data_IF_265436897986
#
_entry.id   IF_265436897986
#
_cell.length_a   1.000
_cell.length_b   1.000
_cell.length_c   1.000
_cell.angle_alpha   90.00
_cell.angle_beta   90.00
_cell.angle_gamma   90.00
#
_symmetry.space_group_name_H-M   'P 1'
#
loop_
_entity.id
_entity.type
_entity.pdbx_description
1 polymer ?
#
# COMPACT_ATOMS: atom_id res chain seq x y z
N UNK A 1 -2.46 43.03 -5.10
CA UNK A 1 -1.04 42.75 -4.48
C UNK A 1 -1.96 41.39 -3.34
N UNK A 2 -0.89 40.54 -3.30
CA UNK A 2 -1.41 39.05 -2.70
C UNK A 2 -1.65 39.97 -1.01
N UNK A 3 -2.79 39.79 -0.03
CA UNK A 3 -3.11 40.18 0.76
C UNK A 3 -2.42 39.09 2.17
N UNK A 4 -2.35 39.57 3.65
CA UNK A 4 -1.68 39.26 4.20
C UNK A 4 -2.55 38.00 5.07
N UNK A 5 -2.65 36.49 4.82
CA UNK A 5 -3.32 35.07 5.32
C UNK A 5 -2.72 35.70 7.15
N UNK A 6 -3.93 34.85 7.94
CA UNK A 6 -4.05 34.96 9.52
C UNK A 6 -4.80 33.81 9.92
N UNK A 7 -3.72 33.26 10.56
CA UNK A 7 -4.23 32.08 11.58
C UNK A 7 -3.98 33.01 13.14
N UNK A 8 -4.49 33.34 13.93
CA UNK A 8 -4.68 33.65 15.14
C UNK A 8 -3.14 34.32 15.06
N UNK A 9 -1.82 33.81 15.92
CA UNK A 9 -1.00 34.41 16.23
C UNK A 9 0.27 34.12 14.47
N UNK A 10 -0.07 33.39 14.14
CA UNK A 10 0.57 33.36 13.10
C UNK A 10 0.17 33.76 11.67
N UNK A 11 0.92 34.92 11.20
CA UNK A 11 0.58 35.18 9.51
C UNK A 11 1.54 34.83 8.27
N UNK A 12 0.69 35.30 7.42
CA UNK A 12 1.55 34.71 6.09
C UNK A 12 1.68 36.14 5.40
N UNK A 13 3.24 36.45 5.34
CA UNK A 13 3.28 38.05 4.97
C UNK A 13 3.48 38.23 3.64
N UNK A 14 3.01 38.36 2.73
CA UNK A 14 3.75 38.50 0.96
C UNK A 14 5.05 38.80 1.08
N UNK A 15 5.93 38.15 -0.09
CA UNK A 15 7.15 38.19 -0.40
C UNK A 15 7.38 38.33 -1.86
N UNK A 16 8.12 39.66 -1.83
CA UNK A 16 8.40 39.60 -3.33
C UNK A 16 9.31 38.73 -3.98
N UNK A 17 8.91 38.15 -5.70
CA UNK A 17 9.29 37.24 -6.34
C UNK A 17 8.30 37.27 -7.14
N UNK A 18 9.13 35.98 -8.19
CA UNK A 18 8.93 36.04 -9.20
C UNK A 18 7.19 36.27 -9.74
N UNK A 19 6.62 36.41 -10.59
CA UNK A 19 5.33 36.52 -11.11
C UNK A 19 4.15 34.94 -10.99
N UNK A 20 5.52 34.12 -11.55
CA UNK A 20 4.99 32.41 -10.97
C UNK A 20 4.95 32.14 -9.91
N UNK A 21 5.37 32.65 -9.12
CA UNK A 21 5.41 32.24 -7.12
C UNK A 21 4.77 32.94 -6.49
N UNK A 22 3.81 32.95 -6.07
CA UNK A 22 2.72 33.57 -4.80
C UNK A 22 3.62 33.07 -3.09
N UNK A 23 4.99 33.70 -3.13
CA UNK A 23 5.56 33.89 -1.47
C UNK A 23 5.41 34.20 -0.62
N UNK A 24 5.11 33.63 0.50
CA UNK A 24 4.94 33.98 2.15
C UNK A 24 6.01 34.01 3.07
N UNK A 25 6.49 34.78 3.59
CA UNK A 25 6.98 34.43 5.14
C UNK A 25 6.49 33.92 6.00
N UNK A 26 6.53 33.24 6.64
CA UNK A 26 5.43 32.98 8.03
C UNK A 26 6.69 33.62 8.71
N UNK A 27 5.52 34.29 9.56
CA UNK A 27 5.53 35.22 10.71
C UNK A 27 4.88 34.60 11.78
N UNK A 28 5.37 34.08 13.65
CA UNK A 28 4.72 33.61 14.21
C UNK A 28 5.23 34.65 15.60
N UNK A 29 4.10 35.24 16.11
CA UNK A 29 3.99 36.18 17.38
C UNK A 29 4.90 37.27 17.10
N UNK A 30 5.05 37.34 15.85
CA UNK A 30 5.89 38.69 14.87
C UNK A 30 7.44 38.29 14.76
N UNK A 31 8.09 37.04 15.15
CA UNK A 31 9.23 36.70 14.50
C UNK A 31 8.97 35.91 13.13
N UNK A 32 9.77 36.29 12.07
CA UNK A 32 10.34 35.38 10.81
C UNK A 32 10.41 33.68 11.15
N UNK A 33 9.41 32.61 11.06
CA UNK A 33 10.14 31.09 11.18
C UNK A 33 9.89 30.62 10.38
N UNK A 34 10.15 31.02 8.79
CA UNK A 34 10.27 30.01 7.96
C UNK A 34 9.48 30.68 6.45
N UNK A 35 9.36 30.15 5.00
CA UNK A 35 8.66 30.46 4.26
C UNK A 35 7.65 29.46 3.61
N UNK A 36 6.62 30.25 2.98
CA UNK A 36 5.77 29.03 2.15
C UNK A 36 5.80 29.75 0.60
N UNK A 37 5.67 28.78 0.04
CA UNK A 37 5.26 29.51 -1.79
C UNK A 37 4.42 28.45 -2.18
N UNK A 38 3.47 28.97 -3.20
CA UNK A 38 2.57 28.57 -3.96
C UNK A 38 3.46 28.23 -5.57
N UNK A 39 3.21 27.45 -6.29
CA UNK A 39 4.11 27.67 -7.61
C UNK A 39 2.56 27.14 -8.65
N UNK A 40 2.41 27.59 -9.56
CA UNK A 40 1.23 27.76 -10.95
C UNK A 40 1.84 26.23 -11.65
N UNK A 41 1.46 24.91 -11.75
CA UNK A 41 1.85 24.28 -12.56
C UNK A 41 1.24 24.07 -13.78
N UNK A 42 -0.26 24.14 -13.41
CA UNK A 42 -1.32 24.04 -14.83
C UNK A 42 -2.26 25.04 -14.41
N UNK A 43 -3.28 25.65 -15.33
CA UNK A 43 -4.41 26.24 -15.01
C UNK A 43 -5.26 26.20 -13.53
N UNK A 44 -5.27 24.70 -13.23
CA UNK A 44 -6.04 24.33 -12.43
C UNK A 44 -4.76 23.54 -11.14
N UNK A 45 -3.91 22.55 -11.70
CA UNK A 45 -2.67 22.35 -10.43
C UNK A 45 -1.88 23.57 -9.87
N UNK A 46 -1.70 23.87 -8.92
CA UNK A 46 -0.56 24.29 -7.67
C UNK A 46 0.33 23.44 -6.96
N UNK A 47 1.90 23.62 -6.78
CA UNK A 47 2.15 22.98 -5.95
C UNK A 47 2.51 23.58 -4.82
N UNK A 48 2.63 23.62 -3.36
CA UNK A 48 3.12 23.84 -2.31
C UNK A 48 4.69 23.51 -1.63
N UNK A 49 5.52 24.28 -1.34
CA UNK A 49 7.03 24.42 -0.91
C UNK A 49 7.16 25.00 -0.09
N UNK A 50 7.65 24.87 1.08
CA UNK A 50 7.65 25.26 2.87
C UNK A 50 9.00 24.87 3.05
N UNK A 51 9.48 25.50 4.23
CA UNK A 51 10.43 25.65 4.78
C UNK A 51 10.47 26.25 6.30
N UNK A 52 10.63 25.73 7.32
CA UNK A 52 10.12 25.94 8.38
C UNK A 52 11.26 25.99 9.09
N UNK A 53 12.00 26.41 9.88
CA UNK A 53 13.36 27.04 10.29
C UNK A 53 13.55 25.99 11.90
N UNK A 54 12.66 25.53 12.20
CA UNK A 54 12.78 24.56 13.51
C UNK A 54 11.96 23.66 13.40
N UNK A 55 12.14 22.65 12.42
CA UNK A 55 11.11 21.07 12.11
C UNK A 55 9.51 21.47 12.78
N UNK A 56 9.03 22.62 13.25
CA UNK A 56 8.26 22.93 13.39
C UNK A 56 6.66 22.19 12.88
N UNK A 57 6.38 20.86 13.42
CA UNK A 57 5.06 20.71 12.05
C UNK A 57 4.09 21.38 12.90
N UNK A 58 3.75 21.80 13.78
CA UNK A 58 2.86 22.87 13.93
C UNK A 58 2.51 23.90 13.25
N UNK A 59 3.53 24.77 13.13
CA UNK A 59 3.93 25.88 12.54
C UNK A 59 3.53 25.60 10.79
N UNK A 60 4.08 24.23 10.47
CA UNK A 60 4.17 24.10 9.14
C UNK A 60 2.41 23.79 8.57
N UNK A 61 1.73 23.20 9.89
CA UNK A 61 0.51 22.86 9.13
C UNK A 61 -0.51 23.88 8.87
N UNK A 62 -0.22 24.89 10.43
CA UNK A 62 -0.77 25.72 9.85
C UNK A 62 -0.60 26.91 8.58
N UNK A 63 0.72 27.17 8.74
CA UNK A 63 0.75 27.93 7.39
C UNK A 63 0.59 26.97 5.73
N UNK A 64 0.49 26.01 5.90
CA UNK A 64 0.10 25.28 4.69
C UNK A 64 -1.78 25.01 4.43
N UNK A 65 -2.27 25.05 5.94
CA UNK A 65 -4.04 25.52 5.83
C UNK A 65 -3.91 26.47 5.27
N UNK A 66 -3.43 27.80 5.58
CA UNK A 66 -3.66 28.98 5.06
C UNK A 66 -2.98 29.21 3.21
N UNK A 67 -2.11 28.99 2.96
CA UNK A 67 -1.56 28.87 1.45
C UNK A 67 -2.26 27.78 0.52
N UNK A 68 -3.13 26.80 0.92
CA UNK A 68 -3.91 26.14 0.43
C UNK A 68 -5.56 26.69 0.20
N UNK A 69 -5.67 27.23 1.64
CA UNK A 69 -6.89 28.04 1.56
C UNK A 69 -7.12 29.04 0.14
N UNK A 70 -6.12 29.89 0.43
CA UNK A 70 -5.40 30.53 -0.64
C UNK A 70 -5.32 30.83 -1.79
N UNK A 71 -4.97 28.94 -1.92
CA UNK A 71 -5.13 28.62 -3.81
C UNK A 71 -6.08 28.69 -4.08
N UNK A 72 -6.66 27.80 -3.57
CA UNK A 72 -7.90 27.70 -3.60
C UNK A 72 -9.32 28.65 -4.17
N UNK A 73 -9.82 29.38 -3.00
CA UNK A 73 -10.75 30.08 -3.00
C UNK A 73 -10.03 31.71 -3.84
N UNK A 74 -8.62 31.90 -3.88
CA UNK A 74 -8.20 33.30 -4.24
C UNK A 74 -7.89 33.16 -5.93
N UNK A 75 -6.64 31.85 -5.36
CA UNK A 75 -6.02 31.28 -6.89
C UNK A 75 -6.93 30.66 -8.13
N UNK A 76 -8.21 30.29 -7.66
CA UNK A 76 -8.67 29.20 -8.80
C UNK A 76 -7.92 28.28 -9.06
N UNK A 77 -7.45 27.38 -8.38
CA UNK A 77 -6.67 26.54 -8.25
C UNK A 77 -7.53 25.01 -7.87
N UNK A 78 -7.66 24.16 -7.99
CA UNK A 78 -8.83 22.70 -8.16
C UNK A 78 -7.79 21.78 -7.37
N UNK A 79 -6.35 22.08 -7.25
CA UNK A 79 -5.60 20.83 -7.31
C UNK A 79 -4.70 21.32 -6.14
N UNK A 80 -3.97 21.26 -5.61
CA UNK A 80 -2.92 21.57 -4.73
C UNK A 80 -2.02 20.09 -4.49
N UNK A 81 -0.78 20.30 -4.95
CA UNK A 81 0.48 19.08 -4.67
C UNK A 81 1.80 19.70 -4.16
N UNK A 82 2.31 18.36 -3.08
CA UNK A 82 3.28 18.58 -2.38
C UNK A 82 4.21 17.68 -2.61
N UNK A 83 5.91 17.64 -2.81
CA UNK A 83 6.42 16.80 -3.35
C UNK A 83 7.75 16.74 -2.24
N UNK A 84 7.63 16.12 -1.28
CA UNK A 84 8.26 16.20 0.12
C UNK A 84 9.75 14.79 -0.06
N UNK A 85 11.09 15.49 0.27
CA UNK A 85 11.76 14.33 0.52
C UNK A 85 11.46 13.09 1.21
N UNK A 86 11.47 11.41 1.31
CA UNK A 86 10.84 10.81 1.90
C UNK A 86 11.52 10.51 2.99
N UNK A 87 12.72 10.94 3.24
CA UNK A 87 13.75 11.15 4.71
C UNK A 87 12.86 12.34 5.42
N UNK A 88 11.93 13.24 4.70
CA UNK A 88 11.98 14.63 6.13
C UNK A 88 10.81 14.14 6.49
N UNK A 89 10.19 13.08 7.17
CA UNK A 89 8.72 12.16 7.82
C UNK A 89 7.74 13.47 8.69
N UNK A 90 8.47 14.50 9.20
CA UNK A 90 8.27 15.63 9.68
C UNK A 90 7.31 16.25 8.89
N UNK A 91 7.76 16.73 7.67
CA UNK A 91 6.92 17.71 6.42
C UNK A 91 6.27 16.72 5.94
N UNK A 92 6.26 15.37 5.59
CA UNK A 92 4.99 14.65 5.39
C UNK A 92 4.07 14.40 6.42
N UNK A 93 4.39 14.31 7.17
CA UNK A 93 2.98 14.56 8.41
C UNK A 93 2.64 15.70 8.64
N UNK A 94 3.50 16.85 8.07
CA UNK A 94 2.43 17.89 8.49
C UNK A 94 2.07 18.27 7.35
N UNK A 95 2.12 18.11 6.33
CA UNK A 95 1.22 17.80 4.95
C UNK A 95 0.13 17.40 5.28
N UNK A 96 -0.08 15.83 5.87
CA UNK A 96 -0.71 15.08 5.91
C UNK A 96 -2.21 15.64 6.59
N UNK A 97 -1.24 16.39 7.70
CA UNK A 97 -2.33 17.45 8.79
C UNK A 97 -2.65 18.40 8.48
N UNK A 98 -2.52 19.09 7.54
CA UNK A 98 -3.08 20.20 6.78
C UNK A 98 -4.07 19.89 5.72
N UNK A 99 -3.85 18.49 5.34
CA UNK A 99 -5.19 17.82 4.40
C UNK A 99 -4.70 17.03 3.13
N UNK A 100 -3.67 17.47 3.19
CA UNK A 100 -3.08 16.26 1.70
C UNK A 100 -2.87 14.81 1.94
N UNK A 101 -3.38 14.25 0.90
CA UNK A 101 -3.49 12.88 1.13
C UNK A 101 -2.00 11.93 0.19
N UNK A 102 -1.76 11.35 0.84
CA UNK A 102 -0.28 10.63 -0.16
C UNK A 102 -1.39 9.45 -1.81
N UNK A 103 -0.34 9.64 -2.18
CA UNK A 103 -0.68 9.19 -3.94
C UNK A 103 0.19 8.32 -4.02
N UNK A 104 1.18 8.71 -3.80
CA UNK A 104 2.79 7.64 -3.84
C UNK A 104 4.24 8.34 -3.93
N UNK A 105 4.65 7.40 -4.38
CA UNK A 105 6.62 7.85 -3.69
C UNK A 105 6.94 8.71 -5.69
N UNK A 106 7.18 9.43 -6.04
CA UNK A 106 8.13 9.96 -7.40
C UNK A 106 9.28 9.47 -7.05
N UNK A 107 9.97 8.75 -8.09
CA UNK A 107 11.08 8.13 -8.16
C UNK A 107 12.47 9.88 -8.48
N UNK A 108 13.31 9.52 -8.17
CA UNK A 108 14.23 10.60 -8.43
C UNK A 108 15.17 10.26 -9.63
N UNK A 109 15.59 11.12 -10.35
CA UNK A 109 16.43 10.88 -11.23
C UNK A 109 17.79 11.25 -10.67
N UNK A 110 18.66 10.66 -11.13
CA UNK A 110 20.32 10.72 -11.05
C UNK A 110 20.49 10.47 -9.23
N UNK A 111 20.97 11.34 -8.96
CA UNK A 111 21.03 11.30 -7.50
C UNK A 111 20.18 12.38 -6.57
N UNK A 112 18.94 12.86 -7.57
CA UNK A 112 18.21 13.15 -6.31
C UNK A 112 16.95 11.82 -5.53
N UNK A 113 16.66 12.46 -4.34
CA UNK A 113 16.07 11.86 -3.66
C UNK A 113 14.31 11.49 -4.02
N UNK A 114 13.96 10.55 -3.52
CA UNK A 114 12.40 9.77 -3.76
C UNK A 114 11.44 11.01 -2.82
N UNK A 115 10.53 10.93 -3.33
CA UNK A 115 9.75 11.85 -2.91
C UNK A 115 8.19 11.40 -2.82
N UNK A 116 8.02 11.81 -1.87
CA UNK A 116 6.29 11.40 -1.62
C UNK A 116 5.35 12.69 -2.19
N UNK A 117 4.82 12.04 -2.96
CA UNK A 117 3.47 13.12 -3.68
C UNK A 117 2.37 13.45 -2.88
N UNK A 118 1.89 14.27 -2.03
CA UNK A 118 0.82 14.51 -1.49
C UNK A 118 -0.16 15.17 -2.39
N UNK A 119 -1.37 15.55 -2.04
CA UNK A 119 -2.22 16.02 -3.01
C UNK A 119 -3.52 16.24 -2.12
N UNK A 120 -4.03 17.50 -1.99
CA UNK A 120 -5.73 18.29 -1.99
C UNK A 120 -6.43 18.36 -3.31
N UNK A 121 -7.46 18.21 -3.03
CA UNK A 121 -7.87 18.37 -4.25
C UNK A 121 -9.47 19.74 -3.50
N UNK A 122 -10.05 20.41 -4.72
CA UNK A 122 -10.48 21.85 -3.73
C UNK A 122 -11.95 21.37 -2.96
N UNK A 123 -13.06 20.24 -3.47
CA UNK A 123 -14.04 19.23 -3.37
C UNK A 123 -13.85 18.68 -2.38
N UNK A 124 -12.52 18.00 -1.39
CA UNK A 124 -12.04 17.29 -0.63
C UNK A 124 -12.95 17.55 0.52
N UNK A 125 -13.37 16.46 1.58
CA UNK A 125 -13.85 17.07 2.78
C UNK A 125 -12.69 17.81 3.88
N UNK A 126 -13.27 18.55 4.59
CA UNK A 126 -12.07 19.40 5.23
C UNK A 126 -11.19 18.42 6.18
N UNK A 127 -10.07 18.84 6.43
CA UNK A 127 -9.06 17.72 7.00
C UNK A 127 -9.65 17.72 8.92
N UNK A 128 -10.44 18.62 9.18
CA UNK A 128 -10.86 18.50 10.41
C UNK A 128 -12.20 17.64 10.56
N UNK A 129 -13.11 17.67 9.50
CA UNK A 129 -13.93 16.73 9.44
C UNK A 129 -13.79 15.14 9.36
N UNK A 130 -14.74 13.98 9.93
CA UNK A 130 -14.64 12.81 10.22
C UNK A 130 -13.95 12.40 8.94
N UNK A 131 -15.25 12.76 7.62
CA UNK A 131 -14.72 12.24 6.10
C UNK A 131 -13.39 12.11 6.02
N UNK A 132 -13.04 13.45 6.24
CA UNK A 132 -11.47 14.26 5.52
C UNK A 132 -10.14 13.56 6.48
N UNK A 133 -10.50 13.46 7.91
CA UNK A 133 -9.85 12.59 8.45
C UNK A 133 -9.36 11.03 8.05
N UNK A 134 -10.61 10.07 8.16
CA UNK A 134 -10.56 8.93 7.28
C UNK A 134 -9.64 8.72 6.11
N UNK A 135 -10.32 9.78 5.30
CA UNK A 135 -9.34 9.97 3.96
C UNK A 135 -7.75 10.06 3.59
N UNK A 136 -7.38 11.04 5.12
CA UNK A 136 -5.64 11.10 5.19
C UNK A 136 -5.69 9.91 5.82
N UNK A 137 -6.31 9.46 6.66
CA UNK A 137 -5.71 8.40 7.29
C UNK A 137 -5.72 7.12 6.19
N UNK A 138 -6.23 6.79 5.33
CA UNK A 138 -6.38 5.79 4.60
C UNK A 138 -5.24 5.95 3.64
N UNK A 139 -4.74 7.08 2.86
CA UNK A 139 -4.09 7.14 2.33
C UNK A 139 -2.36 7.32 2.90
N UNK A 140 -2.34 7.22 4.42
CA UNK A 140 -1.50 7.16 5.08
C UNK A 140 -0.88 5.92 5.88
N UNK A 141 -1.64 5.04 5.95
CA UNK A 141 -1.54 3.71 6.40
C UNK A 141 -0.65 2.58 5.39
N UNK A 142 -0.12 2.16 6.48
CA UNK A 142 0.21 0.80 5.42
C UNK A 142 -0.50 -0.08 5.13
N UNK A 143 -0.45 -0.77 4.18
CA UNK A 143 -0.79 -1.86 3.13
C UNK A 143 -0.08 -2.57 3.23
N UNK A 144 -0.13 -3.99 3.10
CA UNK A 144 0.34 -5.16 2.88
C UNK A 144 0.08 -5.93 2.08
N UNK A 145 0.85 -6.79 1.44
CA UNK A 145 0.18 -7.50 0.30
C UNK A 145 -0.37 -8.83 0.61
N UNK A 146 -1.47 -9.02 0.48
CA UNK A 146 -2.10 -10.62 0.55
C UNK A 146 -2.05 -11.59 -0.31
N UNK A 147 -2.27 -12.48 -0.09
CA UNK A 147 -1.74 -13.72 -0.77
C UNK A 147 -2.70 -14.69 -0.33
N UNK A 148 -3.61 -15.79 -0.89
CA UNK A 148 -4.53 -16.64 -0.02
C UNK A 148 -4.14 -17.71 -1.40
N UNK A 149 -4.42 -19.55 -0.18
CA UNK A 149 -3.75 -19.93 -0.44
C UNK A 149 -4.74 -21.31 -0.25
N UNK A 150 -4.79 -22.33 -0.96
CA UNK A 150 -5.90 -23.21 -0.86
C UNK A 150 -5.25 -24.40 -0.52
N UNK A 151 -5.57 -25.42 0.89
CA UNK A 151 -5.30 -26.76 1.12
C UNK A 151 -6.17 -27.24 0.36
N UNK A 152 -6.36 -28.00 -0.80
CA UNK A 152 -7.16 -29.09 -1.46
C UNK A 152 -6.81 -30.73 -1.15
N UNK A 153 -7.20 -31.37 -0.77
CA UNK A 153 -6.77 -33.05 -0.60
C UNK A 153 -8.05 -33.61 -1.37
N UNK A 154 -6.97 -34.90 -1.65
CA UNK A 154 -8.06 -36.09 -2.42
C UNK A 154 -8.63 -37.46 -1.23
N UNK A 155 -9.12 -37.99 -1.92
CA UNK A 155 -9.77 -39.48 -0.81
C UNK A 155 -8.49 -39.92 -0.33
N UNK A 156 -7.49 -40.21 -0.73
CA UNK A 156 -5.85 -40.35 -0.27
C UNK A 156 -5.19 -39.78 1.04
N UNK A 157 -5.91 -38.00 1.10
CA UNK A 157 -5.02 -37.46 1.77
C UNK A 157 -4.20 -36.47 1.12
N UNK A 158 -3.96 -36.67 -0.01
CA UNK A 158 -2.66 -35.85 -0.66
C UNK A 158 -3.09 -34.53 -0.91
N UNK A 159 -2.42 -33.81 -1.33
CA UNK A 159 -2.17 -32.62 -1.33
C UNK A 159 -2.38 -31.98 -2.70
N UNK A 160 -2.75 -31.13 -3.21
CA UNK A 160 -2.67 -30.74 -5.11
C UNK A 160 -1.78 -29.28 -4.44
N UNK A 161 -0.72 -29.75 -5.60
CA UNK A 161 0.55 -28.71 -5.42
C UNK A 161 0.44 -27.89 -6.84
N UNK A 162 1.03 -27.19 -7.23
CA UNK A 162 1.03 -26.99 -9.03
C UNK A 162 2.55 -26.32 -9.05
N UNK A 163 2.68 -26.78 -9.91
CA UNK A 163 3.94 -26.86 -10.72
C UNK A 163 3.88 -25.06 -11.69
N UNK A 164 4.29 -24.51 -11.46
CA UNK A 164 4.86 -23.14 -11.53
C UNK A 164 5.56 -22.52 -12.46
N UNK A 165 5.21 -21.90 -13.83
CA UNK A 165 6.28 -21.38 -15.24
C UNK A 165 7.11 -21.01 -14.70
N UNK A 166 7.46 -20.11 -13.13
CA UNK A 166 8.27 -18.96 -13.27
C UNK A 166 9.59 -19.45 -12.24
N UNK A 167 9.39 -20.38 -11.68
CA UNK A 167 10.25 -21.15 -10.51
C UNK A 167 10.07 -22.58 -10.55
N UNK A 168 11.53 -23.22 -9.90
CA UNK A 168 11.33 -24.68 -9.99
C UNK A 168 10.35 -25.21 -8.77
N UNK A 169 10.96 -24.75 -7.62
CA UNK A 169 9.81 -24.86 -6.64
C UNK A 169 7.77 -25.30 -7.33
N UNK A 170 7.46 -26.19 -6.42
CA UNK A 170 5.76 -26.36 -6.74
C UNK A 170 5.39 -26.03 -5.35
N UNK A 171 4.16 -24.90 -5.29
CA UNK A 171 3.29 -24.14 -4.52
C UNK A 171 1.96 -24.89 -4.51
N UNK A 172 1.09 -24.22 -3.49
CA UNK A 172 -0.49 -24.47 -2.96
C UNK A 172 -0.80 -23.75 -3.92
N UNK A 173 -2.29 -23.85 -4.47
CA UNK A 173 -3.20 -23.00 -5.58
C UNK A 173 -3.77 -21.77 -4.84
N UNK A 174 -3.63 -21.12 -5.39
CA UNK A 174 -4.47 -19.09 -5.58
C UNK A 174 -2.56 -18.74 -5.63
N UNK A 175 -2.93 -17.34 -4.93
CA UNK A 175 -2.83 -16.18 -5.58
C UNK A 175 -2.89 -14.80 -5.06
N UNK A 176 -2.17 -13.85 -5.34
CA UNK A 176 -1.85 -12.46 -5.16
C UNK A 176 -3.56 -11.78 -4.88
N UNK A 177 -4.07 -10.86 -4.00
CA UNK A 177 -5.41 -10.78 -3.26
C UNK A 177 -5.52 -9.16 -4.01
N UNK A 178 -6.48 -8.83 -5.05
CA UNK A 178 -7.08 -7.48 -5.74
C UNK A 178 -7.14 -6.44 -4.21
N UNK A 179 -6.38 -5.20 -4.78
CA UNK A 179 -7.16 -4.31 -3.95
C UNK A 179 -8.65 -3.96 -3.51
N UNK A 180 -9.06 -4.23 -2.26
CA UNK A 180 -10.55 -3.92 -2.04
C UNK A 180 -11.09 -5.33 -1.71
N UNK A 181 -10.18 -6.65 -2.26
CA UNK A 181 -11.17 -8.00 -2.35
C UNK A 181 -11.04 -8.92 -1.03
N UNK A 182 -11.82 -9.65 -0.52
CA UNK A 182 -11.76 -10.51 0.39
C UNK A 182 -10.61 -11.27 0.17
N UNK A 183 -9.72 -11.67 1.09
CA UNK A 183 -9.37 -12.95 0.95
C UNK A 183 -9.39 -14.44 0.37
N UNK A 184 -10.27 -14.80 0.83
CA UNK A 184 -11.32 -15.83 0.26
C UNK A 184 -11.87 -15.72 -0.92
N UNK A 185 -12.52 -14.46 -1.52
CA UNK A 185 -13.03 -14.44 -2.64
C UNK A 185 -12.16 -14.26 -3.72
N UNK A 186 -10.69 -13.51 -3.36
CA UNK A 186 -9.72 -13.70 -4.33
C UNK A 186 -9.50 -15.16 -4.40
N UNK A 187 -9.61 -15.79 -3.42
CA UNK A 187 -8.66 -17.43 -3.43
C UNK A 187 -9.84 -18.37 -4.42
N UNK A 188 -10.75 -17.71 -4.36
CA UNK A 188 -12.00 -18.65 -5.46
C UNK A 188 -11.86 -17.55 -7.13
N UNK A 189 -12.03 -16.62 -6.73
CA UNK A 189 -11.34 -16.15 -8.54
C UNK A 189 -10.19 -16.84 -9.28
N UNK A 190 -8.95 -16.92 -8.15
CA UNK A 190 -7.59 -17.28 -8.70
C UNK A 190 -7.62 -18.86 -9.27
N UNK A 191 -8.19 -20.05 -8.21
CA UNK A 191 -8.48 -21.07 -8.63
C UNK A 191 -9.82 -21.35 -9.95
N UNK A 192 -10.54 -20.17 -10.06
CA UNK A 192 -11.41 -20.43 -11.14
C UNK A 192 -10.53 -19.96 -12.17
N UNK A 193 -9.14 -18.97 -12.07
CA UNK A 193 -8.26 -18.08 -13.42
C UNK A 193 -7.67 -19.41 -13.84
N UNK A 194 -6.81 -19.93 -12.43
CA UNK A 194 -5.57 -20.71 -12.99
C UNK A 194 -5.99 -22.21 -13.09
N UNK A 195 -6.88 -22.79 -12.82
CA UNK A 195 -6.94 -24.04 -12.76
C UNK A 195 -8.63 -24.35 -13.60
N UNK A 196 -9.44 -23.75 -13.69
CA UNK A 196 -10.66 -23.57 -14.22
C UNK A 196 -11.68 -24.24 -13.09
N UNK A 197 -11.30 -24.43 -11.68
CA UNK A 197 -11.97 -25.20 -10.90
C UNK A 197 -12.55 -24.30 -10.07
N UNK A 198 -14.20 -24.60 -9.46
CA UNK A 198 -14.68 -24.19 -8.45
C UNK A 198 -14.70 -24.69 -7.15
N UNK A 199 -14.21 -24.06 -6.49
CA UNK A 199 -14.18 -25.04 -5.24
C UNK A 199 -14.58 -24.22 -3.96
N UNK A 200 -14.65 -24.65 -2.82
CA UNK A 200 -16.41 -23.78 -1.42
C UNK A 200 -14.73 -23.61 -0.38
N UNK A 201 -14.21 -22.54 -0.34
CA UNK A 201 -13.51 -21.87 0.88
C UNK A 201 -14.72 -22.57 2.07
N UNK A 202 -13.96 -23.03 2.93
CA UNK A 202 -14.58 -23.29 4.01
C UNK A 202 -13.93 -23.20 5.48
N UNK A 203 -13.10 -22.52 6.11
CA UNK A 203 -12.05 -22.35 7.12
C UNK A 203 -11.07 -21.56 6.92
N UNK A 204 -10.51 -21.23 7.42
CA UNK A 204 -9.16 -20.24 7.45
C UNK A 204 -8.62 -21.03 8.40
N UNK A 205 -7.43 -21.71 7.70
CA UNK A 205 -6.56 -23.06 8.65
C UNK A 205 -5.64 -21.94 9.79
N UNK A 206 -5.05 -20.79 8.62
CA UNK A 206 -4.08 -20.03 9.58
C UNK A 206 -3.54 -18.57 8.07
N UNK A 207 -3.03 -17.67 9.01
CA UNK A 207 -2.08 -16.75 8.42
C UNK A 207 -0.75 -16.29 8.76
N UNK A 208 0.19 -16.94 8.32
CA UNK A 208 1.34 -16.82 7.80
C UNK A 208 2.18 -15.08 7.22
N UNK A 209 2.54 -14.29 8.26
CA UNK A 209 3.68 -13.02 7.77
C UNK A 209 4.65 -13.49 7.25
N UNK A 210 5.10 -13.16 5.91
CA UNK A 210 6.26 -13.18 5.69
C UNK A 210 6.98 -11.99 5.43
N UNK A 211 8.14 -11.81 5.78
CA UNK A 211 9.04 -10.69 5.99
C UNK A 211 9.58 -9.96 4.55
N UNK A 212 9.84 -9.22 3.98
CA UNK A 212 10.39 -8.50 3.04
C UNK A 212 11.91 -9.59 2.82
N UNK A 213 12.02 -9.94 1.26
CA UNK A 213 12.75 -11.16 0.89
C UNK A 213 13.24 -10.42 -0.46
N UNK A 214 14.70 -10.43 -1.06
CA UNK A 214 14.95 -9.82 -1.99
C UNK A 214 14.68 -8.59 -1.92
N UNK A 215 13.76 -8.16 -3.35
CA UNK A 215 13.08 -7.21 -3.88
C UNK A 215 11.97 -7.18 -3.70
N UNK A 216 11.23 -7.97 -2.78
CA UNK A 216 9.77 -8.00 -2.17
C UNK A 216 9.64 -7.77 -1.26
N UNK A 217 8.49 -6.89 -1.18
CA UNK A 217 7.88 -6.36 0.15
C UNK A 217 7.35 -7.12 0.75
N UNK A 218 7.30 -7.53 2.29
CA UNK A 218 6.18 -7.88 2.93
C UNK A 218 5.13 -8.52 2.48
N UNK A 219 4.42 -9.45 3.01
CA UNK A 219 3.30 -10.22 2.57
C UNK A 219 2.16 -10.98 3.85
N UNK A 220 1.53 -11.05 3.69
CA UNK A 220 0.69 -11.99 4.73
C UNK A 220 -0.04 -13.22 3.63
N UNK A 221 0.29 -14.31 3.91
CA UNK A 221 0.15 -15.72 3.43
C UNK A 221 -1.88 -15.86 4.35
N UNK A 222 -2.87 -16.20 3.40
CA UNK A 222 -4.31 -16.85 3.95
C UNK A 222 -4.16 -18.25 3.69
N UNK A 223 -4.23 -19.08 4.71
CA UNK A 223 -4.30 -20.75 4.00
C UNK A 223 -5.52 -20.93 4.30
N UNK A 224 -6.20 -21.40 3.46
CA UNK A 224 -7.93 -21.96 3.69
C UNK A 224 -8.21 -23.22 3.12
N UNK A 225 -8.97 -24.09 4.34
CA UNK A 225 -9.22 -25.31 3.87
C UNK A 225 -10.12 -25.26 2.77
N UNK A 226 -9.99 -25.84 1.68
CA UNK A 226 -10.64 -26.66 0.24
C UNK A 226 -11.68 -27.71 0.57
N UNK A 227 -11.09 -28.28 1.70
CA UNK A 227 -11.87 -29.85 1.62
C UNK A 227 -11.24 -31.02 1.07
N UNK A 228 -11.92 -31.83 0.63
CA UNK A 228 -11.75 -33.17 0.50
C UNK A 228 -12.42 -33.25 -1.19
N UNK A 229 -11.86 -33.32 -2.39
CA UNK A 229 -12.47 -33.73 -3.69
C UNK A 229 -12.23 -35.33 -4.35
N UNK A 230 -12.87 -35.53 -5.17
CA UNK A 230 -11.91 -36.85 -6.37
C UNK A 230 -10.79 -36.21 -7.03
N UNK A 231 -9.98 -37.02 -6.23
CA UNK A 231 -8.58 -36.76 -7.41
C UNK A 231 -8.96 -36.82 -8.83
N UNK A 232 -10.06 -37.27 -9.54
CA UNK A 232 -9.91 -37.03 -11.14
C UNK A 232 -10.29 -35.41 -11.55
N UNK A 233 -11.05 -34.78 -10.11
CA UNK A 233 -11.16 -32.88 -10.64
C UNK A 233 -10.03 -32.61 -11.70
N UNK A 234 -8.74 -32.96 -11.20
CA UNK A 234 -7.40 -32.66 -12.09
C UNK A 234 -7.52 -32.51 -13.61
N UNK A 235 -8.57 -33.92 -14.18
CA UNK A 235 -8.97 -34.25 -15.80
C UNK A 235 -9.41 -33.35 -16.43
N UNK A 236 -10.21 -32.30 -15.81
CA UNK A 236 -11.14 -31.13 -16.13
C UNK A 236 -10.61 -30.01 -16.08
N UNK A 237 -9.74 -29.98 -15.26
CA UNK A 237 -9.21 -28.52 -15.20
C UNK A 237 -8.51 -27.89 -16.27
N UNK A 238 -8.46 -26.15 -16.56
CA UNK A 238 -7.91 -26.20 -17.33
C UNK A 238 -7.02 -24.79 -17.21
N UNK A 239 -5.89 -24.86 -17.43
CA UNK A 239 -4.72 -24.43 -16.65
C UNK A 239 -4.50 -23.25 -17.37
N UNK A 240 -4.44 -22.30 -16.59
CA UNK A 240 -3.68 -20.69 -17.15
C UNK A 240 -2.34 -21.02 -17.24
N UNK A 241 -1.86 -21.08 -19.19
CA UNK A 241 -0.73 -21.36 -19.21
C UNK A 241 1.00 -20.72 -19.12
N UNK A 242 0.54 -19.34 -19.00
CA UNK A 242 1.65 -18.73 -18.36
C UNK A 242 1.58 -18.81 -16.72
N UNK A 243 0.73 -19.29 -15.95
CA UNK A 243 1.45 -19.46 -14.71
C UNK A 243 1.54 -20.78 -14.39
N UNK A 244 0.74 -21.16 -14.60
CA UNK A 244 0.70 -23.09 -14.51
C UNK A 244 1.29 -24.10 -15.31
N UNK A 245 2.63 -24.86 -15.37
CA UNK A 245 2.76 -25.72 -15.90
C UNK A 245 1.77 -27.03 -15.64
N UNK A 246 2.18 -27.43 -14.58
CA UNK A 246 1.30 -28.55 -14.32
C UNK A 246 0.55 -28.98 -12.97
N UNK A 247 -0.42 -30.02 -12.89
CA UNK A 247 -0.50 -29.88 -11.57
C UNK A 247 -0.42 -30.99 -10.97
N UNK A 248 -0.21 -31.76 -9.99
CA UNK A 248 0.46 -32.73 -8.78
C UNK A 248 -0.62 -33.05 -7.68
N UNK A 249 -0.82 -34.39 -7.37
CA UNK A 249 -1.57 -34.71 -6.10
C UNK A 249 -0.10 -35.41 -5.35
N UNK A 250 0.47 -34.54 -4.35
CA UNK A 250 1.38 -35.00 -3.41
C UNK A 250 1.38 -35.52 -2.42
N UNK A 251 1.99 -36.58 -2.52
CA UNK A 251 2.04 -37.25 -0.70
C UNK A 251 2.99 -36.24 -0.03
N UNK A 252 3.17 -36.46 1.55
CA UNK A 252 3.97 -35.78 1.96
C UNK A 252 5.24 -35.73 1.84
N UNK A 253 6.05 -37.11 1.31
CA UNK A 253 7.10 -36.43 0.94
C UNK A 253 7.85 -36.12 -0.37
N UNK A 254 6.70 -35.76 -1.17
CA UNK A 254 6.53 -35.08 -2.50
C UNK A 254 6.52 -33.65 -2.27
N UNK A 255 5.81 -32.99 -1.22
CA UNK A 255 5.59 -31.98 -0.91
C UNK A 255 7.59 -31.19 -0.62
N UNK A 256 7.63 -32.35 0.50
CA UNK A 256 9.09 -32.36 0.85
C UNK A 256 9.98 -32.01 -0.14
N UNK A 257 10.06 -32.37 -1.33
CA UNK A 257 10.95 -32.62 -2.19
C UNK A 257 10.92 -31.56 -3.15
N UNK A 258 9.48 -31.57 -3.45
CA UNK A 258 9.53 -30.31 -4.73
C UNK A 258 8.49 -29.18 -3.90
N UNK A 259 8.29 -28.85 -2.84
CA UNK A 259 7.67 -27.57 -2.76
C UNK A 259 7.91 -26.61 -2.46
N UNK A 260 7.88 -25.27 -2.16
CA UNK A 260 8.48 -24.37 -2.31
C UNK A 260 8.44 -24.30 0.03
N UNK A 261 9.55 -23.85 -0.01
CA UNK A 261 10.25 -23.85 1.56
C UNK A 261 8.23 -23.29 2.43
N UNK A 262 7.78 -22.07 1.71
CA UNK A 262 6.76 -21.76 3.11
C UNK A 262 5.53 -23.01 2.75
N UNK A 263 5.17 -23.71 1.58
CA UNK A 263 3.91 -24.73 1.38
C UNK A 263 4.89 -25.76 1.91
N UNK A 264 6.21 -26.16 2.64
CA UNK A 264 6.66 -27.40 3.27
C UNK A 264 5.98 -27.02 4.42
N UNK A 265 7.25 -25.69 5.09
CA UNK A 265 6.53 -25.09 6.40
C UNK A 265 4.80 -25.30 7.17
N UNK A 266 4.13 -24.68 6.06
CA UNK A 266 2.55 -24.73 6.13
C UNK A 266 1.90 -25.85 6.32
N UNK A 267 2.06 -27.19 5.32
CA UNK A 267 1.76 -28.01 5.31
C UNK A 267 2.66 -29.28 6.18
N UNK A 268 3.38 -29.39 6.89
CA UNK A 268 4.16 -29.68 8.06
C UNK A 268 3.96 -29.48 9.37
N UNK A 269 3.36 -28.19 9.72
CA UNK A 269 2.69 -27.98 10.41
C UNK A 269 1.59 -27.84 10.49
N UNK A 270 0.64 -27.88 9.65
CA UNK A 270 -0.87 -28.47 9.38
C UNK A 270 -0.97 -30.21 10.01
N UNK A 271 -0.04 -30.79 9.67
CA UNK A 271 0.15 -32.27 9.56
C UNK A 271 0.45 -32.44 11.18
N UNK A 272 1.06 -31.64 11.81
CA UNK A 272 1.85 -31.83 13.07
C UNK A 272 0.19 -31.24 14.30
N UNK A 273 -0.54 -30.17 14.08
CA UNK A 273 -1.85 -30.20 14.89
C UNK A 273 -1.36 -28.92 15.58
N UNK A 274 -0.10 -28.85 15.14
CA UNK A 274 0.43 -27.82 15.88
C UNK A 274 0.42 -26.05 15.61
N UNK A 275 -0.43 -25.95 14.50
CA UNK A 275 -0.90 -24.57 13.69
C UNK A 275 -1.29 -23.68 14.80
N UNK A 276 -0.20 -22.50 14.99
CA UNK A 276 -1.32 -21.65 15.50
C UNK A 276 -2.05 -20.55 14.30
N UNK A 277 -2.46 -19.84 14.79
CA UNK A 277 -4.32 -19.39 13.68
C UNK A 277 -3.27 -17.70 13.15
N UNK A 278 -2.06 -17.45 13.67
CA UNK A 278 -1.40 -16.50 13.26
C UNK A 278 0.42 -16.99 13.59
N UNK A 279 1.45 -16.71 12.54
CA UNK A 279 2.39 -17.18 12.49
C UNK A 279 2.97 -15.79 11.62
N UNK A 280 4.76 -15.95 12.48
CA UNK A 280 6.15 -14.60 11.42
C UNK A 280 6.67 -16.11 10.93
N UNK A 281 7.06 -15.91 9.82
CA UNK A 281 7.70 -17.13 8.74
C UNK A 281 8.72 -16.53 9.37
N UNK A 282 10.15 -17.28 9.07
CA UNK A 282 11.73 -16.88 9.27
C UNK A 282 12.10 -16.24 8.14
N UNK A 283 12.82 -15.30 8.55
CA UNK A 283 13.84 -14.95 6.55
C UNK A 283 14.39 -16.13 6.45
N UNK A 284 14.04 -16.32 5.11
CA UNK A 284 14.36 -17.35 3.97
C UNK A 284 15.86 -16.89 4.04
N UNK A 285 16.55 -17.91 3.86
CA UNK A 285 18.35 -17.41 3.47
C UNK A 285 18.54 -16.77 2.21
N UNK A 286 19.42 -16.02 1.91
CA UNK A 286 20.05 -15.23 0.54
C UNK A 286 20.02 -15.77 -0.44
#
# INVERSE_FOLDING_TARGET
MTETLRDDDLALEPTSGPEELVGFAIVLAGERVGTVALCREDPRTGSVRWDTETDNVTVAVRALRLAIGHAFDDLGMTRIEARVPTDRTGDIRAASIAGLRREGILRGAGDDPDRALLARLHDDPPPFSRDGFIAILNAGLPTKRIISQGLLRDEQGRVLLCELTYKNEWDLPGGVIEVGEAPSVGLVRELEEELGIAVEVRDLITVNWLPAWRSWDDACIFLFDLGMVDSSITNDMTLQPTEIKSVQWCDPQTVRSRGAAAAIELLEAVESGAMPTYREAPKAPE
#
